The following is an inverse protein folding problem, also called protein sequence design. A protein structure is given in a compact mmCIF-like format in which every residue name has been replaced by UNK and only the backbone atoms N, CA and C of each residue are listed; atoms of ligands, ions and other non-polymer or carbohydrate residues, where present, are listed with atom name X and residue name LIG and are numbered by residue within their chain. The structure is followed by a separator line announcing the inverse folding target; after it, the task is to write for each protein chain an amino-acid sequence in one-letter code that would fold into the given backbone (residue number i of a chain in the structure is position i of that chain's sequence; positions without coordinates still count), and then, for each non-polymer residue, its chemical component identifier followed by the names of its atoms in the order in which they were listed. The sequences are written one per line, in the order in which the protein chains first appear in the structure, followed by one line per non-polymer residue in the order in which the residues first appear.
data_IF_567956973015
#
_entry.id   IF_567956973015
#
_cell.length_a   1.000
_cell.length_b   1.000
_cell.length_c   1.000
_cell.angle_alpha   90.00
_cell.angle_beta   90.00
_cell.angle_gamma   90.00
#
_symmetry.space_group_name_H-M   'P 1'
#
loop_
_entity.id
_entity.type
_entity.pdbx_description
1 polymer ?
#
# COMPACT_ATOMS: atom_id res chain seq x y z
N UNK A 1 26.64 16.59 -13.03
CA UNK A 1 27.01 15.72 -13.39
C UNK A 1 27.91 15.02 -11.90
N UNK A 2 28.84 15.44 -11.58
CA UNK A 2 29.64 15.55 -10.47
C UNK A 2 28.98 14.94 -8.83
N UNK A 3 27.87 16.39 -8.97
CA UNK A 3 27.48 16.62 -7.49
C UNK A 3 25.92 14.90 -7.12
N UNK A 4 25.85 14.87 -8.28
CA UNK A 4 24.50 13.71 -8.19
C UNK A 4 25.22 12.37 -8.10
N UNK A 5 26.66 11.60 -8.35
CA UNK A 5 27.55 10.82 -8.12
C UNK A 5 28.00 11.06 -6.93
N UNK A 6 27.99 12.19 -6.22
CA UNK A 6 28.44 12.09 -4.49
C UNK A 6 27.00 11.85 -3.20
N UNK A 7 25.76 12.08 -3.91
CA UNK A 7 24.56 11.57 -3.23
C UNK A 7 24.58 10.52 -3.73
N UNK A 8 23.93 9.85 -4.50
CA UNK A 8 24.66 8.37 -4.55
C UNK A 8 25.31 7.34 -3.92
N UNK A 9 26.42 8.18 -3.97
CA UNK A 9 27.85 6.78 -3.08
C UNK A 9 27.97 7.36 -1.53
N UNK A 10 27.07 8.14 -1.18
CA UNK A 10 26.21 8.59 0.57
C UNK A 10 24.98 7.31 0.84
N UNK A 11 24.53 7.41 -0.05
CA UNK A 11 23.25 6.35 0.11
C UNK A 11 23.56 4.97 -0.06
N UNK A 12 24.77 4.28 -0.91
CA UNK A 12 25.24 3.20 -0.65
C UNK A 12 25.91 2.84 0.23
N UNK A 13 26.53 3.83 0.82
CA UNK A 13 27.13 3.61 2.32
C UNK A 13 26.52 3.29 3.24
N UNK A 14 25.21 3.66 3.37
CA UNK A 14 24.64 3.71 4.84
C UNK A 14 23.66 2.52 4.85
N UNK A 15 23.53 1.79 3.76
CA UNK A 15 22.84 0.50 3.75
C UNK A 15 24.17 -0.67 3.81
N UNK A 16 24.92 -0.57 4.09
CA UNK A 16 26.13 -1.12 4.23
C UNK A 16 25.95 -1.94 5.69
N UNK A 17 26.04 -1.24 6.63
CA UNK A 17 26.28 -1.20 7.98
C UNK A 17 24.98 -1.91 9.03
N UNK A 18 23.74 -2.31 7.94
CA UNK A 18 22.90 -3.45 9.12
C UNK A 18 23.17 -4.24 8.97
N UNK A 19 24.22 -4.95 8.13
CA UNK A 19 24.34 -6.53 8.06
C UNK A 19 25.56 -7.16 9.16
N UNK A 20 25.59 -6.48 10.27
CA UNK A 20 26.66 -7.30 10.94
C UNK A 20 26.12 -6.67 12.46
N UNK A 21 25.41 -7.56 13.26
CA UNK A 21 25.87 -8.35 14.75
C UNK A 21 24.68 -9.16 15.29
N UNK A 22 24.88 -10.34 14.57
CA UNK A 22 25.23 -11.31 15.33
C UNK A 22 24.28 -12.45 16.33
N UNK A 23 24.12 -13.39 15.51
CA UNK A 23 23.83 -14.41 16.50
C UNK A 23 24.77 -14.75 17.34
N UNK A 24 24.12 -15.16 18.58
CA UNK A 24 24.38 -16.04 19.72
C UNK A 24 23.03 -17.01 20.29
N UNK A 25 23.68 -18.10 20.45
CA UNK A 25 23.66 -19.52 21.11
C UNK A 25 24.77 -20.40 21.23
N UNK A 26 24.94 -21.05 22.57
CA UNK A 26 24.33 -21.32 23.62
C UNK A 26 25.33 -21.28 24.59
N UNK A 27 25.51 -21.94 26.07
CA UNK A 27 25.78 -23.43 25.96
C UNK A 27 24.55 -24.35 27.15
N UNK A 28 25.24 -25.56 27.03
CA UNK A 28 24.16 -26.36 27.69
C UNK A 28 25.65 -26.76 28.57
N UNK A 29 24.87 -28.09 29.77
CA UNK A 29 25.51 -28.57 31.18
C UNK A 29 25.16 -28.43 32.67
N UNK A 30 24.47 -29.25 33.31
CA UNK A 30 24.49 -30.84 33.32
C UNK A 30 23.88 -31.22 34.67
N UNK A 31 23.64 -32.78 35.04
CA UNK A 31 23.38 -33.30 36.00
C UNK A 31 22.18 -34.35 37.04
N UNK A 32 22.08 -35.11 36.81
CA UNK A 32 21.76 -36.19 37.17
C UNK A 32 20.38 -36.03 38.16
N UNK A 33 19.87 -37.67 37.83
CA UNK A 33 19.35 -38.71 38.65
C UNK A 33 18.47 -39.07 39.84
N UNK A 34 17.75 -39.03 39.84
CA UNK A 34 17.08 -40.40 40.62
C UNK A 34 15.53 -40.38 40.44
N UNK A 35 15.28 -42.13 40.04
CA UNK A 35 14.35 -42.65 40.43
C UNK A 35 13.68 -42.85 41.66
N UNK A 36 12.42 -42.72 41.87
CA UNK A 36 11.58 -43.71 43.07
C UNK A 36 10.11 -43.97 42.70
N UNK A 37 10.07 -45.39 42.75
CA UNK A 37 8.76 -46.23 42.30
C UNK A 37 7.37 -45.04 42.98
N UNK A 38 5.93 -46.48 42.32
CA UNK A 38 4.83 -46.12 42.51
C UNK A 38 4.20 -46.73 43.75
N UNK A 39 2.59 -45.87 43.90
CA UNK A 39 1.30 -47.28 43.59
C UNK A 39 0.41 -46.75 43.13
N UNK A 40 -0.64 -47.29 42.77
CA UNK A 40 -1.95 -46.77 42.13
C UNK A 40 -3.06 -46.58 43.14
N UNK A 41 -4.31 -45.62 42.14
CA UNK A 41 -5.51 -45.28 42.50
C UNK A 41 -5.96 -45.26 43.89
N UNK A 42 -7.55 -44.54 43.60
CA UNK A 42 -8.28 -45.12 42.35
C UNK A 42 -9.19 -44.19 41.77
N UNK A 43 -9.93 -44.67 40.21
CA UNK A 43 -10.68 -43.98 39.57
C UNK A 43 -11.75 -43.90 40.46
N UNK A 44 -11.94 -42.49 39.81
CA UNK A 44 -13.95 -41.94 39.76
C UNK A 44 -14.50 -41.56 38.47
N UNK A 45 -15.68 -41.96 38.60
CA UNK A 45 -16.36 -42.62 37.26
C UNK A 45 -16.96 -41.68 36.13
N UNK A 46 -16.58 -41.46 35.03
CA UNK A 46 -16.99 -41.15 33.42
C UNK A 46 -17.84 -39.98 34.12
N UNK A 47 -18.18 -39.45 33.40
CA UNK A 47 -19.42 -38.01 32.80
C UNK A 47 -19.48 -38.26 31.69
N UNK A 48 -20.60 -38.73 31.17
CA UNK A 48 -20.65 -38.81 30.18
C UNK A 48 -21.13 -37.11 29.30
N UNK A 49 -20.34 -37.02 28.12
CA UNK A 49 -20.56 -35.99 27.77
C UNK A 49 -21.11 -34.83 26.60
N UNK A 50 -22.03 -33.94 27.36
CA UNK A 50 -22.81 -33.28 27.13
C UNK A 50 -22.48 -32.85 25.62
N UNK A 51 -23.82 -33.04 25.12
CA UNK A 51 -24.22 -32.17 24.24
C UNK A 51 -24.10 -31.09 23.45
N UNK A 52 -22.60 -30.90 22.95
CA UNK A 52 -22.16 -29.79 22.27
C UNK A 52 -23.04 -29.03 21.71
N UNK A 53 -23.98 -27.98 21.90
CA UNK A 53 -24.87 -27.05 21.34
C UNK A 53 -24.50 -26.74 20.19
N UNK A 54 -24.69 -26.44 18.70
CA UNK A 54 -24.69 -26.29 17.40
C UNK A 54 -23.63 -24.93 17.84
N UNK A 55 -22.46 -24.67 17.61
CA UNK A 55 -21.61 -23.64 17.19
C UNK A 55 -22.18 -22.74 15.67
N UNK A 56 -23.21 -21.36 16.04
CA UNK A 56 -23.51 -21.02 15.10
C UNK A 56 -22.48 -20.59 14.57
N UNK A 57 -22.64 -20.68 12.65
CA UNK A 57 -21.15 -19.89 12.19
C UNK A 57 -21.06 -18.42 12.28
N UNK A 58 -20.36 -18.02 12.05
CA UNK A 58 -19.97 -16.71 12.36
C UNK A 58 -20.94 -16.11 10.82
N UNK A 59 -22.09 -15.48 11.57
CA UNK A 59 -22.34 -14.40 10.34
C UNK A 59 -21.37 -14.52 9.32
N UNK A 60 -20.84 -14.22 8.72
CA UNK A 60 -20.13 -13.12 7.40
C UNK A 60 -20.91 -11.88 7.34
N UNK A 61 -20.76 -10.80 8.17
CA UNK A 61 -21.28 -9.88 7.67
C UNK A 61 -20.81 -9.30 6.36
N UNK A 62 -21.79 -9.35 4.98
CA UNK A 62 -21.24 -8.48 4.36
C UNK A 62 -20.66 -7.17 4.59
N UNK A 63 -20.01 -7.00 3.72
CA UNK A 63 -19.44 -5.45 4.20
C UNK A 63 -20.08 -4.52 3.93
N UNK A 64 -20.55 -3.37 4.80
CA UNK A 64 -21.51 -2.41 4.87
C UNK A 64 -21.02 -1.36 3.48
N UNK A 65 -21.63 -0.87 2.84
CA UNK A 65 -21.63 -0.33 1.78
C UNK A 65 -20.87 1.27 2.47
N UNK A 66 -19.21 0.95 2.25
CA UNK A 66 -19.03 2.29 2.69
C UNK A 66 -18.83 3.48 2.03
N UNK A 67 -19.47 4.31 2.64
CA UNK A 67 -19.77 6.15 1.83
C UNK A 67 -17.88 6.48 2.11
N UNK A 68 -17.46 6.81 0.89
CA UNK A 68 -15.95 7.76 0.87
C UNK A 68 -16.59 8.80 0.63
N UNK A 69 -15.38 9.65 1.25
CA UNK A 69 -15.73 11.54 1.19
C UNK A 69 -14.67 12.28 1.04
N UNK A 70 -14.07 13.12 -0.44
CA UNK A 70 -13.08 13.85 -0.45
C UNK A 70 -12.96 14.54 0.43
N UNK A 71 -11.53 15.27 0.88
CA UNK A 71 -11.07 16.34 1.56
C UNK A 71 -9.97 16.67 0.39
N UNK A 72 -10.20 18.43 0.59
CA UNK A 72 -9.10 19.30 0.15
C UNK A 72 -8.66 19.76 0.92
N UNK A 73 -7.22 19.67 1.80
CA UNK A 73 -6.72 20.40 3.18
C UNK A 73 -5.58 21.32 2.63
N UNK A 74 -5.13 21.96 3.49
CA UNK A 74 -3.97 22.64 3.72
C UNK A 74 -3.03 21.97 4.75
N UNK A 75 -2.03 21.96 4.89
CA UNK A 75 -1.12 21.61 6.04
C UNK A 75 0.27 21.74 6.25
N UNK A 76 0.21 22.67 7.20
CA UNK A 76 1.63 23.17 7.64
C UNK A 76 2.74 22.81 9.30
N UNK A 77 3.34 21.96 8.63
CA UNK A 77 4.44 22.01 9.85
C UNK A 77 5.00 23.01 10.40
N UNK A 78 4.65 23.45 11.93
CA UNK A 78 5.17 24.47 12.68
C UNK A 78 5.48 23.95 13.75
N UNK A 79 5.79 22.40 14.15
CA UNK A 79 5.94 22.12 14.94
C UNK A 79 7.33 22.50 16.11
N UNK A 80 8.60 23.26 15.37
CA UNK A 80 9.80 23.28 15.69
C UNK A 80 10.58 21.66 15.16
N UNK A 81 9.60 20.62 14.28
CA UNK A 81 10.62 19.02 14.66
C UNK A 81 10.33 18.74 13.24
N UNK A 82 11.26 17.95 12.11
CA UNK A 82 10.75 17.11 11.14
C UNK A 82 9.57 15.96 11.63
N UNK A 83 8.76 15.89 10.53
CA UNK A 83 7.78 15.09 10.44
C UNK A 83 8.31 13.94 9.24
N UNK A 84 8.29 12.27 9.54
CA UNK A 84 8.22 11.66 9.03
C UNK A 84 7.01 10.87 8.25
N UNK A 85 5.78 11.31 8.95
CA UNK A 85 4.70 10.34 8.47
C UNK A 85 3.49 11.57 9.33
N UNK A 86 2.58 11.60 8.71
CA UNK A 86 1.55 12.70 8.76
C UNK A 86 0.02 11.24 8.09
N UNK A 87 -0.95 11.13 9.07
CA UNK A 87 -2.20 10.35 8.82
C UNK A 87 -3.24 10.44 8.90
N UNK A 88 -4.42 10.91 8.34
CA UNK A 88 -5.76 11.31 8.68
C UNK A 88 -6.89 10.20 8.52
N UNK A 89 -7.25 9.77 9.51
CA UNK A 89 -8.59 8.25 9.56
C UNK A 89 -9.76 8.94 9.87
N UNK A 90 -10.44 7.80 10.20
CA UNK A 90 -11.63 8.04 11.14
C UNK A 90 -11.72 7.59 12.40
N UNK A 91 -11.94 8.20 13.41
CA UNK A 91 -11.52 8.25 14.63
C UNK A 91 -12.15 6.94 15.42
N UNK A 92 -11.22 6.17 15.74
CA UNK A 92 -11.16 4.54 16.49
C UNK A 92 -11.02 3.63 15.17
N UNK A 93 -10.85 4.09 13.59
CA UNK A 93 -9.97 3.14 12.86
C UNK A 93 -8.66 2.47 12.94
N UNK A 94 -9.05 1.26 12.63
CA UNK A 94 -7.77 0.24 12.57
C UNK A 94 -6.76 0.78 11.59
N UNK A 95 -7.34 0.95 10.52
CA UNK A 95 -6.38 1.28 9.38
C UNK A 95 -6.20 2.89 9.23
N UNK A 96 -5.20 3.06 8.73
CA UNK A 96 -4.77 4.73 8.53
C UNK A 96 -4.69 5.09 7.57
N UNK A 97 -4.44 4.20 6.71
CA UNK A 97 -3.73 4.47 5.66
C UNK A 97 -2.58 5.05 5.22
N UNK A 98 -1.90 5.36 4.32
CA UNK A 98 -0.63 5.78 4.08
C UNK A 98 -0.24 7.01 4.16
N UNK A 99 1.07 7.52 4.99
CA UNK A 99 1.37 8.57 5.20
C UNK A 99 1.05 9.69 3.64
N UNK A 100 0.31 11.32 4.47
CA UNK A 100 0.08 11.97 3.23
C UNK A 100 1.15 13.04 3.27
N UNK A 101 2.05 13.06 4.02
CA UNK A 101 3.61 13.95 3.81
C UNK A 101 4.53 13.03 3.07
N UNK A 102 5.06 13.59 2.27
CA UNK A 102 6.46 13.40 2.14
C UNK A 102 7.31 12.70 3.08
N UNK A 103 8.35 12.07 3.45
CA UNK A 103 9.49 11.24 4.25
C UNK A 103 10.65 13.25 4.77
N UNK A 104 10.69 13.02 5.93
CA UNK A 104 11.10 14.31 5.82
C UNK A 104 10.29 15.57 5.75
N UNK A 105 9.64 15.63 5.85
CA UNK A 105 8.38 16.93 5.57
C UNK A 105 9.37 18.34 6.96
N UNK A 106 9.46 18.62 6.58
CA UNK A 106 10.40 19.67 6.97
C UNK A 106 9.60 20.99 7.70
N UNK A 107 10.04 21.29 8.58
CA UNK A 107 9.22 22.55 9.80
C UNK A 107 9.67 23.78 8.78
N UNK A 108 8.57 24.72 9.16
CA UNK A 108 9.04 26.22 9.16
C UNK A 108 10.35 26.59 9.28
N UNK A 109 11.11 26.49 10.59
CA UNK A 109 11.89 27.37 10.90
C UNK A 109 13.28 27.00 10.01
N UNK A 110 13.20 25.49 9.09
CA UNK A 110 14.23 24.89 8.56
C UNK A 110 14.12 25.10 7.20
N UNK A 111 12.83 26.07 6.72
CA UNK A 111 12.68 25.75 5.26
C UNK A 111 13.39 27.26 4.93
N UNK A 112 14.69 26.64 4.01
CA UNK A 112 15.04 28.06 3.50
C UNK A 112 14.70 28.80 2.42
N UNK A 113 13.14 28.15 2.10
CA UNK A 113 12.20 29.45 1.14
C UNK A 113 11.16 29.50 1.70
N UNK A 114 10.90 29.88 3.15
CA UNK A 114 9.64 30.11 4.09
C UNK A 114 9.02 31.64 3.50
N UNK A 115 9.78 32.06 2.83
CA UNK A 115 9.23 33.41 2.09
C UNK A 115 8.68 33.55 0.73
N UNK A 116 8.83 32.06 -0.01
CA UNK A 116 8.25 32.18 -1.52
C UNK A 116 7.59 31.07 -1.57
N UNK A 117 6.12 32.00 -1.55
CA UNK A 117 4.81 30.75 -1.88
C UNK A 117 5.04 29.89 -2.77
N UNK A 118 6.01 30.03 -4.00
CA UNK A 118 5.79 28.69 -4.87
C UNK A 118 7.14 28.05 -4.40
N UNK A 119 7.81 27.93 -3.95
CA UNK A 119 8.52 26.97 -2.84
C UNK A 119 9.22 26.76 -1.94
N UNK A 120 8.26 27.32 -0.95
CA UNK A 120 7.45 26.75 0.43
C UNK A 120 7.89 25.23 0.41
N UNK A 121 8.47 24.53 1.46
CA UNK A 121 8.24 23.18 1.26
C UNK A 121 7.59 22.48 3.22
N UNK A 122 7.37 23.84 4.07
CA UNK A 122 6.74 23.17 5.39
C UNK A 122 5.34 23.34 5.15
N UNK A 123 5.00 23.27 4.55
CA UNK A 123 3.20 23.60 3.96
C UNK A 123 3.11 23.00 2.41
N UNK A 124 1.69 22.10 2.58
CA UNK A 124 1.30 21.50 1.12
C UNK A 124 0.18 21.17 1.20
N UNK A 125 -0.50 20.98 0.10
CA UNK A 125 -1.92 20.71 0.39
C UNK A 125 -1.92 19.44 -0.23
N UNK A 126 -3.24 18.73 0.06
CA UNK A 126 -3.63 17.10 0.02
C UNK A 126 -4.88 16.94 -0.26
N UNK A 127 -5.36 16.13 -1.20
CA UNK A 127 -6.27 15.17 -2.00
C UNK A 127 -6.30 14.33 -1.21
N UNK A 128 -7.66 13.95 -0.17
CA UNK A 128 -7.36 12.60 0.87
C UNK A 128 -8.90 12.25 0.25
N UNK A 129 -9.43 11.16 0.23
CA UNK A 129 -10.60 10.42 0.21
C UNK A 129 -10.83 9.56 1.65
N UNK A 130 -11.78 9.27 2.21
CA UNK A 130 -11.78 8.25 3.58
C UNK A 130 -12.69 7.99 3.65
N UNK A 131 -13.52 6.75 4.45
CA UNK A 131 -14.84 6.57 4.80
C UNK A 131 -15.27 7.76 5.34
N UNK A 132 -16.42 8.08 5.23
CA UNK A 132 -17.54 9.03 5.60
C UNK A 132 -17.67 8.94 7.22
N UNK A 133 -17.26 9.69 8.37
CA UNK A 133 -17.20 9.44 9.42
C UNK A 133 -17.65 11.33 10.32
N UNK A 134 -18.27 10.93 11.15
CA UNK A 134 -18.65 12.59 12.03
C UNK A 134 -17.16 13.00 12.53
N UNK A 135 -16.10 12.07 12.87
CA UNK A 135 -14.77 12.98 13.42
C UNK A 135 -13.67 11.85 13.05
N UNK A 136 -12.57 12.27 12.18
CA UNK A 136 -10.85 11.88 11.85
C UNK A 136 -10.19 12.41 12.99
N UNK A 137 -9.48 11.42 13.40
CA UNK A 137 -7.88 11.52 14.07
C UNK A 137 -6.41 11.93 13.31
N UNK A 138 -5.63 12.38 13.49
CA UNK A 138 -4.59 13.10 12.60
C UNK A 138 -3.23 12.51 13.74
N UNK A 139 -2.29 11.34 12.88
CA UNK A 139 -1.75 10.87 13.74
C UNK A 139 -0.16 11.20 12.72
N UNK A 140 0.60 11.90 13.79
CA UNK A 140 2.18 12.04 13.93
C UNK A 140 3.02 11.36 14.26
N UNK A 141 4.25 11.10 13.33
CA UNK A 141 5.68 10.58 13.58
C UNK A 141 6.84 11.87 13.42
N UNK A 142 7.18 12.11 14.48
CA UNK A 142 8.40 12.94 14.66
C UNK A 142 9.71 12.06 13.74
N UNK A 143 10.19 12.44 13.16
CA UNK A 143 12.16 12.10 12.93
C UNK A 143 12.49 11.26 14.26
N UNK A 144 12.12 12.05 15.27
CA UNK A 144 13.08 11.57 16.40
C UNK A 144 12.51 10.64 17.09
N UNK A 145 11.37 9.69 16.42
CA UNK A 145 10.86 8.63 17.20
C UNK A 145 9.01 8.84 17.98
N UNK A 146 9.63 10.29 18.42
CA UNK A 146 8.23 11.35 18.96
C UNK A 146 6.69 10.98 17.92
N UNK A 147 6.05 10.71 19.01
CA UNK A 147 4.27 10.36 17.88
C UNK A 147 3.21 11.49 18.80
N UNK A 148 2.88 11.95 18.08
CA UNK A 148 1.42 12.76 18.21
C UNK A 148 0.02 12.18 17.64
N UNK A 149 -1.12 12.25 18.39
CA UNK A 149 -2.37 12.52 17.52
C UNK A 149 -3.53 13.46 18.15
N UNK A 150 -4.04 14.24 17.04
CA UNK A 150 -4.75 15.44 17.54
C UNK A 150 -6.31 14.37 17.14
N UNK A 151 -6.98 14.42 18.45
CA UNK A 151 -8.01 13.52 18.27
C UNK A 151 -9.44 14.26 18.28
N UNK A 152 -10.21 13.49 17.08
CA UNK A 152 -11.69 14.21 17.32
C UNK A 152 -11.96 15.01 16.64
N UNK A 153 -11.15 15.43 15.32
CA UNK A 153 -11.10 16.92 14.68
C UNK A 153 -12.73 16.80 13.53
N UNK A 154 -13.96 17.03 13.21
CA UNK A 154 -14.02 17.51 12.23
C UNK A 154 -13.93 18.34 11.17
N UNK A 155 -13.43 17.80 10.31
CA UNK A 155 -12.66 17.90 9.00
C UNK A 155 -14.01 18.06 7.68
N UNK A 156 -13.60 19.55 7.46
CA UNK A 156 -14.59 20.20 6.41
C UNK A 156 -13.61 20.16 4.98
N UNK A 157 -13.93 20.35 4.05
CA UNK A 157 -13.27 20.55 2.71
C UNK A 157 -12.82 22.05 2.62
N UNK A 158 -11.63 22.28 2.05
CA UNK A 158 -10.93 23.79 2.65
C UNK A 158 -10.11 24.18 4.16
N UNK A 159 -10.24 23.05 4.91
CA UNK A 159 -10.07 22.97 5.95
C UNK A 159 -8.08 23.23 6.18
N UNK A 160 -7.51 24.26 7.09
CA UNK A 160 -5.83 24.25 6.93
C UNK A 160 -5.82 23.98 8.46
N UNK A 161 -5.03 23.23 8.66
CA UNK A 161 -4.41 22.31 9.96
C UNK A 161 -3.12 22.74 9.88
N UNK A 162 -2.56 23.81 10.78
CA UNK A 162 -1.17 23.87 11.73
C UNK A 162 -0.69 23.21 12.56
N UNK A 163 0.15 22.42 12.73
CA UNK A 163 0.39 21.59 13.65
C UNK A 163 1.73 22.28 14.49
N UNK A 164 1.48 23.07 15.29
CA UNK A 164 2.01 24.15 15.74
C UNK A 164 3.10 23.42 17.12
N UNK A 165 3.94 24.42 17.96
CA UNK A 165 4.51 23.97 18.88
C UNK A 165 4.89 22.85 19.04
N UNK A 166 5.61 22.09 19.05
CA UNK A 166 6.09 20.47 19.29
C UNK A 166 4.89 19.47 18.96
N UNK A 167 4.85 18.19 20.03
CA UNK A 167 4.43 16.94 19.54
C UNK A 167 2.79 17.60 20.63
N UNK A 168 2.38 18.66 21.45
CA UNK A 168 1.79 18.87 22.09
C UNK A 168 -0.01 19.21 21.20
N UNK A 169 -0.58 18.41 20.53
CA UNK A 169 -1.66 18.59 19.61
C UNK A 169 -2.77 20.24 20.23
N UNK A 170 -2.27 20.28 21.52
CA UNK A 170 -3.58 21.13 22.06
C UNK A 170 -3.16 22.76 21.60
N UNK A 171 -1.70 23.23 20.78
CA UNK A 171 -1.39 24.14 20.63
C UNK A 171 -1.25 24.11 18.92
N UNK A 172 -2.39 22.71 18.27
CA UNK A 172 -2.64 22.80 16.83
C UNK A 172 -3.95 23.53 16.25
N UNK A 173 -4.09 24.01 15.67
CA UNK A 173 -4.93 25.01 15.02
C UNK A 173 -5.57 24.46 13.73
N UNK A 174 -6.71 24.23 13.81
CA UNK A 174 -7.51 24.17 12.63
C UNK A 174 -8.77 25.33 12.19
N UNK A 175 -8.61 25.82 10.86
CA UNK A 175 -9.31 26.54 10.17
C UNK A 175 -9.51 26.67 8.81
N UNK A 176 -10.74 27.15 8.39
CA UNK A 176 -10.74 27.18 7.18
C UNK A 176 -10.16 28.23 5.96
N UNK A 177 -9.78 27.65 5.02
CA UNK A 177 -9.24 28.98 4.06
C UNK A 177 -10.22 29.30 3.65
N UNK A 178 -10.07 30.76 3.63
CA UNK A 178 -10.65 31.94 3.34
C UNK A 178 -9.69 32.35 2.20
N UNK A 179 -8.65 32.27 2.19
CA UNK A 179 -7.90 33.51 1.23
C UNK A 179 -8.19 32.52 -0.85
N UNK A 180 -8.82 33.97 -1.66
CA UNK A 180 -8.87 33.13 -2.98
C UNK A 180 -7.26 32.30 -3.53
N UNK A 181 -6.38 32.84 -3.20
CA UNK A 181 -5.16 32.46 -3.65
C UNK A 181 -4.85 31.08 -3.38
N UNK A 182 -4.97 30.86 -1.97
CA UNK A 182 -4.65 29.64 -1.90
C UNK A 182 -6.23 28.17 -2.28
N UNK A 183 -6.80 29.06 -2.54
CA UNK A 183 -8.45 28.03 -2.75
C UNK A 183 -8.14 27.96 -4.21
N UNK A 184 -7.06 28.43 -4.96
CA UNK A 184 -7.30 28.01 -6.43
C UNK A 184 -6.53 26.54 -6.84
N UNK A 185 -5.17 26.54 -6.03
CA UNK A 185 -4.30 25.23 -5.96
C UNK A 185 -5.52 24.14 -4.98
N UNK A 186 -5.91 24.03 -3.93
CA UNK A 186 -7.11 23.38 -3.48
C UNK A 186 -8.14 22.54 -4.91
N UNK A 187 -8.42 23.52 -5.60
CA UNK A 187 -9.35 23.11 -6.49
C UNK A 187 -9.38 22.60 -7.86
N UNK A 188 -7.76 22.94 -8.32
CA UNK A 188 -6.88 22.22 -9.23
C UNK A 188 -6.82 20.63 -8.79
N UNK A 189 -6.15 20.60 -7.24
CA UNK A 189 -6.34 19.65 -6.60
C UNK A 189 -7.30 17.94 -6.97
N UNK A 190 -8.90 18.58 -6.35
CA UNK A 190 -9.65 18.55 -6.37
C UNK A 190 -10.16 17.55 -7.99
N UNK A 191 -9.90 19.03 -8.89
CA UNK A 191 -10.38 18.35 -10.47
C UNK A 191 -9.21 17.32 -11.14
N UNK A 192 -8.17 17.40 -10.23
CA UNK A 192 -7.13 15.80 -10.56
C UNK A 192 -7.64 14.97 -10.04
N UNK A 193 -8.49 14.93 -8.77
CA UNK A 193 -8.97 13.39 -8.46
C UNK A 193 -8.29 12.81 -7.90
N UNK A 194 -6.78 12.39 -7.66
CA UNK A 194 -5.73 12.01 -7.42
C UNK A 194 -5.10 11.90 -5.53
N UNK A 195 -5.38 11.25 -5.04
CA UNK A 195 -5.24 10.88 -3.37
C UNK A 195 -3.21 10.92 -3.53
N UNK A 196 -3.11 12.07 -2.35
CA UNK A 196 -2.04 12.40 -2.61
C UNK A 196 -0.96 11.16 -1.51
N UNK A 197 -1.40 10.45 -0.79
CA UNK A 197 -1.31 9.33 -0.41
C UNK A 197 -1.22 8.11 -1.01
N UNK A 198 -1.60 8.26 -1.96
CA UNK A 198 -2.33 7.17 -3.05
C UNK A 198 -2.85 6.67 -2.33
N UNK A 199 -3.03 6.21 -1.32
CA UNK A 199 -4.30 5.35 -0.60
C UNK A 199 -5.44 5.63 -1.29
N UNK A 200 -6.00 4.35 -1.52
CA UNK A 200 -7.97 4.24 -2.21
C UNK A 200 -8.35 3.34 -1.53
N UNK A 201 -9.59 3.66 -0.60
CA UNK A 201 -9.83 2.72 0.12
C UNK A 201 -10.73 1.90 -0.11
N UNK A 202 -10.62 0.62 -0.07
CA UNK A 202 -11.12 -0.73 -0.38
C UNK A 202 -10.29 -1.00 -2.00
N UNK A 203 -9.35 -0.49 -2.59
CA UNK A 203 -8.34 -1.10 -3.25
C UNK A 203 -7.43 -1.35 -2.71
N UNK A 204 -6.38 -2.24 -3.32
CA UNK A 204 -5.33 -2.87 -2.78
C UNK A 204 -4.09 -2.77 -4.23
N UNK A 205 -2.94 -2.86 -3.67
CA UNK A 205 -1.70 -2.21 -4.43
C UNK A 205 -1.03 -3.74 -4.68
N UNK A 206 -1.60 -3.83 -6.02
CA UNK A 206 -1.05 -5.52 -6.81
C UNK A 206 0.32 -5.02 -7.39
N UNK A 207 1.20 -5.38 -7.17
CA UNK A 207 2.57 -5.86 -7.12
C UNK A 207 2.90 -7.03 -8.16
N UNK A 208 2.48 -6.75 -9.84
CA UNK A 208 2.65 -7.61 -10.29
C UNK A 208 4.05 -8.13 -11.58
N UNK A 209 4.15 -8.70 -11.87
CA UNK A 209 4.93 -9.64 -12.97
C UNK A 209 4.25 -10.12 -13.89
N UNK A 210 4.09 -10.16 -14.84
CA UNK A 210 3.44 -10.07 -15.99
C UNK A 210 4.31 -10.72 -17.00
N UNK A 211 4.23 -12.06 -17.24
CA UNK A 211 4.85 -12.18 -18.70
C UNK A 211 4.10 -12.84 -19.90
N UNK A 212 4.55 -12.25 -20.80
CA UNK A 212 3.93 -12.62 -22.37
C UNK A 212 5.06 -13.85 -22.72
N UNK A 213 4.23 -15.26 -22.80
CA UNK A 213 5.26 -16.08 -22.66
C UNK A 213 4.28 -16.99 -24.28
N UNK A 214 3.39 -16.51 -24.45
CA UNK A 214 2.02 -16.71 -25.28
C UNK A 214 2.67 -16.99 -26.93
N UNK A 215 3.69 -16.52 -27.33
CA UNK A 215 4.37 -16.42 -28.74
C UNK A 215 3.55 -15.48 -29.97
N UNK A 216 2.58 -14.92 -29.30
CA UNK A 216 1.58 -13.95 -29.96
C UNK A 216 1.43 -12.58 -29.26
N UNK A 217 2.09 -11.27 -29.63
CA UNK A 217 1.78 -10.07 -29.20
C UNK A 217 0.88 -9.33 -28.49
N UNK A 218 0.58 -8.94 -28.04
CA UNK A 218 -0.68 -7.99 -27.01
C UNK A 218 -0.97 -6.69 -27.46
N UNK A 219 -2.13 -6.67 -28.04
CA UNK A 219 -2.21 -4.90 -28.36
C UNK A 219 -3.11 -4.28 -26.69
N UNK A 220 -4.12 -5.29 -26.54
CA UNK A 220 -4.86 -4.88 -25.14
C UNK A 220 -4.79 -5.70 -24.17
N UNK A 221 -4.65 -5.33 -22.81
CA UNK A 221 -4.30 -6.13 -21.57
C UNK A 221 -5.18 -5.10 -20.86
N UNK A 222 -5.97 -5.75 -20.42
CA UNK A 222 -7.13 -5.92 -18.85
C UNK A 222 -7.26 -6.82 -17.22
N UNK A 223 -6.91 -6.30 -16.39
CA UNK A 223 -6.80 -6.80 -15.25
C UNK A 223 -8.06 -6.38 -14.32
N UNK A 224 -9.47 -7.02 -14.03
CA UNK A 224 -10.47 -6.37 -12.98
C UNK A 224 -11.04 -7.46 -12.29
N UNK A 225 -11.72 -7.51 -11.32
CA UNK A 225 -12.87 -8.38 -10.80
C UNK A 225 -13.88 -9.20 -11.70
N UNK A 226 -13.35 -10.52 -11.21
CA UNK A 226 -14.50 -11.71 -11.72
C UNK A 226 -15.90 -10.76 -11.17
N UNK A 227 -16.46 -11.08 -12.75
CA UNK A 227 -17.87 -10.92 -12.59
C UNK A 227 -18.31 -8.65 -13.13
N UNK A 228 -16.99 -7.99 -12.85
CA UNK A 228 -17.20 -6.97 -13.10
C UNK A 228 -18.09 -6.54 -14.50
N UNK A 229 -19.03 -5.59 -14.13
CA UNK A 229 -19.64 -4.68 -15.77
C UNK A 229 -19.34 -4.17 -16.83
N UNK A 230 -17.60 -3.56 -16.18
CA UNK A 230 -17.02 -2.44 -16.81
C UNK A 230 -15.52 -3.12 -16.79
N UNK A 231 -14.34 -2.99 -17.69
CA UNK A 231 -12.94 -3.33 -17.50
C UNK A 231 -12.63 -1.75 -17.16
N UNK A 232 -11.41 -2.04 -16.71
CA UNK A 232 -10.32 -0.63 -16.56
C UNK A 232 -9.72 0.12 -18.12
N UNK A 233 -9.37 0.66 -17.70
CA UNK A 233 -8.26 1.33 -18.98
C UNK A 233 -7.41 -0.02 -19.68
N UNK A 234 -6.79 0.04 -21.04
CA UNK A 234 -6.44 -1.29 -21.24
C UNK A 234 -4.58 -0.30 -20.92
N UNK A 235 -3.89 -1.57 -20.36
CA UNK A 235 -2.64 -1.38 -19.75
C UNK A 235 -1.46 -1.31 -20.55
N UNK A 236 -1.46 -1.76 -21.68
CA UNK A 236 -0.98 -1.62 -22.81
C UNK A 236 0.13 -0.24 -23.05
N UNK A 237 -0.69 0.66 -23.30
CA UNK A 237 -0.09 1.78 -23.53
C UNK A 237 0.56 2.69 -22.37
N UNK A 238 0.45 1.94 -21.00
CA UNK A 238 1.60 2.76 -19.95
C UNK A 238 2.62 1.79 -20.09
N UNK A 239 2.83 1.00 -20.85
CA UNK A 239 4.05 0.28 -20.58
C UNK A 239 5.63 0.73 -21.47
N UNK A 240 6.31 0.78 -20.76
CA UNK A 240 7.64 1.25 -20.99
C UNK A 240 8.78 0.41 -21.57
N UNK A 241 9.31 0.34 -22.78
CA UNK A 241 10.71 -0.27 -23.32
C UNK A 241 12.21 0.42 -22.02
N UNK A 242 13.05 -0.51 -22.09
CA UNK A 242 14.03 -0.33 -21.52
C UNK A 242 14.64 1.06 -21.53
N UNK A 243 14.21 1.90 -22.12
CA UNK A 243 15.09 3.06 -22.67
C UNK A 243 13.95 4.48 -22.01
N UNK A 244 12.68 3.70 -21.41
CA UNK A 244 11.34 4.71 -21.08
C UNK A 244 10.62 5.12 -21.79
N UNK A 245 10.50 4.66 -23.51
CA UNK A 245 9.54 4.84 -24.27
C UNK A 245 8.14 4.42 -24.19
N UNK A 246 6.99 4.63 -23.98
CA UNK A 246 5.72 3.89 -24.07
C UNK A 246 5.73 3.03 -25.74
N UNK A 247 5.28 1.74 -25.20
CA UNK A 247 5.14 0.63 -26.23
C UNK A 247 3.86 0.63 -26.50
N UNK A 248 3.64 0.29 -28.03
CA UNK A 248 2.88 0.41 -29.20
C UNK A 248 1.98 -1.15 -29.28
N UNK A 249 2.77 -2.17 -28.48
CA UNK A 249 2.69 -3.34 -28.85
C UNK A 249 3.31 -4.60 -27.68
N UNK A 250 3.23 -5.02 -26.97
CA UNK A 250 3.32 -6.01 -26.16
C UNK A 250 3.96 -6.82 -26.17
N UNK A 251 5.57 -7.56 -26.86
CA UNK A 251 6.16 -8.23 -27.83
C UNK A 251 6.09 -9.52 -26.59
N UNK A 252 5.81 -10.78 -27.28
CA UNK A 252 5.92 -12.37 -27.30
C UNK A 252 7.17 -12.94 -26.79
N UNK A 253 7.76 -13.93 -26.03
CA UNK A 253 8.92 -14.32 -26.27
C UNK A 253 9.61 -15.06 -25.03
N UNK A 254 10.18 -16.15 -24.77
CA UNK A 254 11.43 -16.73 -23.71
C UNK A 254 12.45 -15.53 -23.03
N UNK A 255 12.30 -14.90 -23.63
CA UNK A 255 13.01 -13.43 -22.65
C UNK A 255 11.61 -11.84 -23.05
N UNK A 256 10.63 -12.09 -23.62
CA UNK A 256 9.54 -11.30 -23.96
C UNK A 256 9.55 -10.07 -23.06
N UNK A 257 9.14 -9.05 -23.02
CA UNK A 257 8.86 -7.89 -22.07
C UNK A 257 8.31 -8.71 -20.78
N UNK A 258 8.96 -8.18 -19.75
CA UNK A 258 8.56 -8.29 -18.64
C UNK A 258 8.22 -6.77 -18.00
N UNK A 259 6.82 -7.26 -17.90
CA UNK A 259 6.28 -5.75 -16.98
C UNK A 259 5.94 -6.29 -15.50
N UNK A 260 7.14 -5.79 -14.50
CA UNK A 260 6.26 -5.59 -12.88
C UNK A 260 6.21 -4.14 -13.20
N UNK A 261 4.67 -4.60 -12.66
CA UNK A 261 3.94 -2.97 -12.18
C UNK A 261 3.10 -2.70 -11.31
N UNK A 262 2.81 -1.85 -10.36
CA UNK A 262 1.97 -1.48 -9.60
C UNK A 262 0.29 -1.22 -10.03
N UNK A 263 -0.80 -1.98 -9.92
CA UNK A 263 -1.90 -1.00 -10.11
C UNK A 263 -2.81 -1.68 -8.75
N UNK A 264 -3.45 -0.22 -8.62
CA UNK A 264 -4.35 -0.04 -7.66
C UNK A 264 -6.08 -0.82 -8.48
N UNK A 265 -6.39 -2.01 -7.56
CA UNK A 265 -7.65 -2.55 -7.77
C UNK A 265 -8.55 -3.04 -6.65
N UNK A 266 -9.91 -2.74 -6.47
CA UNK A 266 -10.55 -3.45 -5.60
C UNK A 266 -10.10 -4.23 -5.34
N UNK A 267 -9.85 -4.48 -3.51
CA UNK A 267 -9.83 -5.82 -3.35
C UNK A 267 -10.88 -7.30 -3.45
N UNK A 268 -10.59 -7.75 -4.39
CA UNK A 268 -11.17 -8.99 -4.44
C UNK A 268 -11.25 -10.08 -4.36
N UNK A 269 -12.39 -11.35 -4.33
CA UNK A 269 -11.60 -12.68 -4.03
C UNK A 269 -10.72 -13.22 -5.34
N UNK A 270 -11.27 -13.45 -6.87
CA UNK A 270 -10.38 -13.48 -7.68
C UNK A 270 -10.65 -12.14 -8.58
N UNK A 271 -9.87 -11.94 -9.98
CA UNK A 271 -9.83 -11.52 -10.97
C UNK A 271 -9.66 -11.95 -12.55
N UNK A 272 -10.00 -11.67 -13.45
CA UNK A 272 -10.24 -12.11 -14.74
C UNK A 272 -8.95 -11.47 -15.66
N UNK A 273 -8.27 -11.74 -15.81
CA UNK A 273 -7.22 -10.87 -16.91
C UNK A 273 -7.83 -11.14 -18.57
N UNK A 274 -8.23 -10.51 -19.21
CA UNK A 274 -8.44 -10.28 -20.46
C UNK A 274 -7.32 -9.71 -21.57
N UNK A 275 -6.97 -10.42 -22.93
CA UNK A 275 -6.48 -10.16 -23.34
C UNK A 275 -6.48 -10.17 -24.67
N UNK A 276 -6.16 -9.05 -25.79
CA UNK A 276 -5.95 -9.28 -27.36
C UNK A 276 -4.83 -9.21 -27.57
N UNK A 277 -4.63 -10.23 -29.18
CA UNK A 277 -3.68 -10.02 -29.53
C UNK A 277 -3.62 -9.06 -30.84
N UNK A 278 -2.35 -8.98 -31.19
CA UNK A 278 -2.27 -8.58 -32.29
C UNK A 278 -2.62 -9.33 -33.78
N UNK A 279 -3.13 -10.62 -34.13
CA UNK A 279 -3.62 -11.10 -34.68
C UNK A 279 -5.22 -11.05 -34.76
N UNK A 280 -5.58 -10.52 -33.56
CA UNK A 280 -7.21 -9.90 -33.44
C UNK A 280 -7.89 -11.46 -32.68
N UNK A 281 -7.26 -12.65 -32.37
CA UNK A 281 -7.29 -13.57 -31.13
C UNK A 281 -7.58 -12.73 -29.88
N UNK A 282 -8.11 -13.35 -29.13
CA UNK A 282 -8.69 -12.84 -27.76
C UNK A 282 -8.70 -13.83 -26.61
N UNK A 283 -8.13 -13.76 -25.53
CA UNK A 283 -8.30 -15.11 -24.48
C UNK A 283 -8.58 -13.97 -23.04
N UNK A 284 -9.16 -14.89 -22.46
CA UNK A 284 -9.68 -14.90 -20.79
C UNK A 284 -9.32 -15.28 -20.03
N UNK A 285 -8.63 -15.35 -18.85
CA UNK A 285 -8.29 -16.45 -17.77
C UNK A 285 -9.16 -15.80 -16.78
N UNK A 286 -9.76 -16.55 -16.26
CA UNK A 286 -10.62 -16.29 -15.19
C UNK A 286 -10.17 -16.55 -13.69
N UNK A 287 -10.95 -16.56 -13.05
CA UNK A 287 -10.81 -16.94 -11.57
C UNK A 287 -9.09 -16.92 -10.95
N UNK A 288 -8.59 -15.10 -11.37
CA UNK A 288 -7.20 -15.11 -10.52
C UNK A 288 -7.23 -15.22 -9.27
N UNK A 289 -6.73 -15.87 -8.61
CA UNK A 289 -6.67 -15.22 -6.65
C UNK A 289 -5.32 -15.32 -6.34
N UNK A 290 -5.08 -13.67 -6.38
CA UNK A 290 -3.82 -12.44 -6.47
C UNK A 290 -3.82 -12.23 -4.82
N UNK A 291 -4.37 -12.76 -4.26
CA UNK A 291 -4.35 -12.64 -2.10
C UNK A 291 -4.48 -13.81 -1.17
N UNK A 292 -4.48 -15.03 -1.97
CA UNK A 292 -4.81 -16.03 -0.96
C UNK A 292 -3.30 -17.23 -0.97
N UNK A 293 -2.31 -16.61 0.31
CA UNK A 293 -1.27 -17.06 0.76
C UNK A 293 -0.87 -18.36 0.37
N UNK A 294 -0.08 -18.41 -0.23
CA UNK A 294 0.70 -19.67 -0.54
C UNK A 294 1.34 -20.65 1.08
N UNK A 295 1.89 -21.91 0.99
CA UNK A 295 2.28 -22.23 2.13
C UNK A 295 3.26 -21.57 3.23
N UNK A 296 3.89 -20.99 2.86
CA UNK A 296 5.20 -20.00 3.53
C UNK A 296 4.46 -18.06 3.49
N UNK A 297 2.97 -18.04 3.59
CA UNK A 297 2.73 -17.10 3.71
C UNK A 297 2.56 -15.60 2.57
N UNK A 298 3.25 -16.43 1.73
CA UNK A 298 2.97 -15.13 0.56
C UNK A 298 2.20 -14.75 -0.24
N UNK A 299 1.72 -14.25 -0.78
CA UNK A 299 0.65 -13.58 -2.02
C UNK A 299 0.98 -13.65 -3.15
N UNK A 300 0.86 -14.67 -4.18
CA UNK A 300 0.79 -14.29 -5.84
C UNK A 300 1.12 -12.79 -6.13
N UNK A 301 2.62 -12.88 -7.24
CA UNK A 301 3.27 -11.43 -7.72
C UNK A 301 3.56 -11.60 -9.05
N UNK A 302 3.38 -13.06 -9.76
CA UNK A 302 3.23 -13.46 -11.02
C UNK A 302 2.55 -14.01 -11.63
N UNK A 303 2.12 -13.15 -13.15
CA UNK A 303 0.82 -14.10 -13.78
C UNK A 303 2.04 -14.43 -15.17
N UNK A 304 2.06 -15.56 -15.91
CA UNK A 304 2.71 -15.95 -16.58
C UNK A 304 1.72 -16.83 -17.62
N UNK A 305 1.49 -15.96 -18.88
CA UNK A 305 0.74 -16.43 -19.77
C UNK A 305 1.63 -17.16 -21.14
N UNK A 306 1.19 -18.70 -21.39
CA UNK A 306 2.18 -19.28 -21.98
C UNK A 306 1.41 -20.01 -23.12
N UNK A 307 0.11 -19.87 -23.67
CA UNK A 307 -0.76 -20.10 -24.46
C UNK A 307 -1.87 -18.99 -25.07
N UNK A 308 -2.24 -18.31 -26.24
CA UNK A 308 -3.11 -17.04 -26.73
C UNK A 308 -4.19 -17.81 -26.64
N UNK A 309 -4.60 -19.56 -26.79
CA UNK A 309 -5.75 -19.81 -26.69
C UNK A 309 -6.29 -20.42 -26.12
N UNK A 310 -4.97 -21.37 -25.07
CA UNK A 310 -5.69 -22.48 -24.04
C UNK A 310 -5.20 -21.37 -21.99
N UNK A 311 -6.49 -20.73 -21.65
CA UNK A 311 -6.16 -20.27 -20.42
C UNK A 311 -5.38 -21.36 -19.27
N UNK A 312 -5.92 -22.20 -19.34
CA UNK A 312 -5.39 -23.02 -18.16
C UNK A 312 -3.80 -23.45 -18.65
N UNK A 313 -3.29 -22.64 -19.49
CA UNK A 313 -1.85 -22.69 -19.56
C UNK A 313 -1.51 -21.51 -18.87
N UNK A 314 -2.11 -20.86 -18.40
CA UNK A 314 -1.44 -19.12 -17.67
C UNK A 314 -1.30 -19.44 -16.27
N UNK A 315 0.17 -19.41 -15.54
CA UNK A 315 0.28 -20.34 -14.63
C UNK A 315 0.27 -18.58 -13.20
N UNK A 316 -0.37 -18.26 -12.74
CA UNK A 316 -0.46 -17.66 -11.09
C UNK A 316 0.54 -18.09 -10.52
N UNK A 317 1.19 -17.43 -9.67
CA UNK A 317 2.88 -17.92 -8.66
C UNK A 317 3.08 -16.98 -7.54
N UNK A 318 4.05 -17.12 -6.80
CA UNK A 318 4.96 -16.57 -6.55
C UNK A 318 6.48 -16.49 -6.63
N UNK A 319 6.62 -15.22 -7.48
CA UNK A 319 7.78 -15.45 -7.76
C UNK A 319 8.94 -15.04 -6.65
N UNK A 320 9.42 -15.73 -5.87
CA UNK A 320 10.71 -15.17 -4.92
C UNK A 320 11.77 -14.08 -5.55
N UNK A 321 12.03 -13.90 -6.94
CA UNK A 321 12.86 -13.64 -7.63
C UNK A 321 13.35 -12.00 -7.08
N UNK A 322 14.66 -12.68 -7.16
CA UNK A 322 16.15 -11.35 -7.14
C UNK A 322 15.25 -9.93 -8.12
N UNK A 323 15.68 -8.82 -7.55
CA UNK A 323 14.69 -7.93 -7.59
C UNK A 323 15.70 -7.14 -9.02
N UNK A 324 15.02 -7.52 -10.36
CA UNK A 324 15.77 -6.45 -11.37
C UNK A 324 14.58 -5.67 -11.10
N UNK A 325 14.80 -4.48 -12.00
CA UNK A 325 14.64 -3.01 -11.73
C UNK A 325 13.13 -2.88 -11.74
N UNK A 326 12.44 -2.21 -10.72
CA UNK A 326 11.06 -1.65 -10.76
C UNK A 326 10.89 -0.84 -12.02
N UNK A 327 9.71 -1.29 -12.95
CA UNK A 327 9.64 -0.03 -13.64
C UNK A 327 8.15 0.87 -12.48
N UNK A 328 8.26 1.75 -12.48
CA UNK A 328 6.72 2.71 -12.14
C UNK A 328 6.22 2.69 -13.48
N UNK A 329 5.08 2.47 -13.19
CA UNK A 329 3.88 2.61 -14.16
C UNK A 329 3.28 3.89 -13.67
#
# INVERSE_FOLDING_TARGET
MKKLLSIMLILMLALSMIACQQTATPPADATDDASVDVPEEPTAPAEEPDAVEPIEEPVVEEPADVTYVPFVLDFKNKTGKTISGLYLYPTGAQDKGNSICVPEWIDQDNDANESDPELRIYEFYAYIVRPESETYDIYVEFADGETATWEGLTISNNDKLSLKNGADPSTWEQEPVEDAEDLEPMAALMAAGKTTDNYYPGYEKLGLEIKNKTGKNITEFYIYETGATEKYNNMVPYLVDEEGNPVELWLSGKGGLYTFGFFIRPRAESYEVYVVYEDGTDMTVPDIDLFTPNADGFASNEISMKDAEDPDLTEVSYDDGDPEPLQYI
#
